data_IF_436583944958
#
_entry.id   IF_436583944958
#
_cell.length_a   1.000
_cell.length_b   1.000
_cell.length_c   1.000
_cell.angle_alpha   90.00
_cell.angle_beta   90.00
_cell.angle_gamma   90.00
#
_symmetry.space_group_name_H-M   'P 1'
#
loop_
_entity.id
_entity.type
_entity.pdbx_description
1 polymer ?
#
# COMPACT_ATOMS: atom_id res chain seq x y z
N UNK A 1 -4.97 -8.83 18.90
CA UNK A 1 -3.47 -7.67 18.29
C UNK A 1 -3.90 -6.58 18.60
N UNK A 2 -2.91 -5.55 18.42
CA UNK A 2 -2.48 -4.10 18.65
C UNK A 2 -2.08 -3.66 16.86
N UNK A 3 -3.18 -2.67 16.76
CA UNK A 3 -2.69 -2.59 14.82
C UNK A 3 -2.26 -0.51 14.95
N UNK A 4 -1.39 -0.76 14.15
CA UNK A 4 -1.23 0.63 13.77
C UNK A 4 -1.69 0.55 12.64
N UNK A 5 -2.31 2.44 12.23
CA UNK A 5 -2.76 2.38 10.92
C UNK A 5 -2.16 3.93 10.74
N UNK A 6 -2.22 3.87 9.04
CA UNK A 6 -2.15 5.52 9.01
C UNK A 6 -3.39 5.91 8.12
N UNK A 7 -3.47 7.45 9.16
CA UNK A 7 -4.46 8.55 7.95
C UNK A 7 -4.85 8.74 6.71
N UNK A 8 -5.72 8.15 6.55
CA UNK A 8 -5.87 8.45 5.06
C UNK A 8 -6.07 9.21 4.30
N UNK A 9 -6.14 10.84 5.19
CA UNK A 9 -6.22 11.92 4.53
C UNK A 9 -4.51 12.39 4.27
N UNK A 10 -3.58 11.94 4.68
CA UNK A 10 -2.10 12.19 4.26
C UNK A 10 -1.10 10.94 4.08
N UNK A 11 -1.87 9.74 3.68
CA UNK A 11 -1.14 8.53 3.77
C UNK A 11 -1.92 7.74 2.40
N UNK A 12 -0.75 7.00 1.43
CA UNK A 12 -1.24 6.19 0.35
C UNK A 12 -1.80 4.96 0.87
N UNK A 13 -0.91 4.29 1.89
CA UNK A 13 -1.83 3.16 2.82
C UNK A 13 -2.81 2.88 2.98
N UNK A 14 -3.02 4.70 4.33
CA UNK A 14 -4.45 4.68 4.79
C UNK A 14 -5.85 4.59 4.19
N UNK A 15 -5.18 5.66 2.59
CA UNK A 15 -6.40 5.60 1.76
C UNK A 15 -6.55 4.35 1.02
N UNK A 16 -5.42 3.35 0.70
CA UNK A 16 -5.66 2.20 0.82
C UNK A 16 -7.08 1.60 1.52
N UNK A 17 -6.65 1.10 2.79
CA UNK A 17 -7.12 1.01 4.16
C UNK A 17 -8.99 1.31 3.31
N UNK A 18 -8.93 2.59 3.81
CA UNK A 18 -10.04 3.11 3.44
C UNK A 18 -10.71 2.75 2.40
N UNK A 19 -10.39 2.94 0.99
CA UNK A 19 -11.13 1.94 -0.30
C UNK A 19 -11.17 0.40 -0.24
N UNK A 20 -10.61 -0.20 0.81
CA UNK A 20 -10.19 -1.76 1.12
C UNK A 20 -11.65 -1.89 1.72
N UNK A 21 -11.93 -1.01 2.97
CA UNK A 21 -13.55 -1.55 3.05
C UNK A 21 -14.53 -1.02 3.31
N UNK A 22 -14.55 0.07 1.82
CA UNK A 22 -15.18 0.38 1.14
C UNK A 22 -15.57 -0.99 0.01
N UNK A 23 -14.67 -1.42 -0.85
CA UNK A 23 -14.54 -2.74 -1.77
C UNK A 23 -15.27 -4.06 -0.75
N UNK A 24 -14.83 -4.46 0.59
CA UNK A 24 -15.55 -5.24 0.98
C UNK A 24 -16.77 -5.09 1.42
N UNK A 25 -17.15 -3.90 2.29
CA UNK A 25 -18.31 -3.91 2.76
C UNK A 25 -19.44 -3.17 2.27
N UNK A 26 -19.05 -2.07 1.85
CA UNK A 26 -19.87 -1.33 0.87
C UNK A 26 -20.70 -0.38 1.76
N UNK A 27 -22.28 -0.32 1.94
CA UNK A 27 -22.45 0.92 3.10
C UNK A 27 -22.57 0.42 4.19
N UNK A 28 -22.00 -1.05 4.67
CA UNK A 28 -21.65 -1.42 6.24
C UNK A 28 -20.09 -1.15 6.35
N UNK A 29 -19.05 -0.33 5.91
CA UNK A 29 -17.89 -0.24 6.38
C UNK A 29 -18.04 0.29 7.12
N UNK A 30 -18.67 1.59 8.06
CA UNK A 30 -19.19 2.35 9.06
C UNK A 30 -18.65 1.15 10.22
N UNK A 31 -19.70 0.42 10.34
CA UNK A 31 -19.98 -0.55 11.59
C UNK A 31 -18.75 -1.28 11.25
N UNK A 32 -17.53 -1.54 10.26
CA UNK A 32 -17.20 -2.70 10.39
C UNK A 32 -15.47 -1.67 10.62
N UNK A 33 -15.74 -0.38 10.45
CA UNK A 33 -14.42 0.49 11.13
C UNK A 33 -15.15 0.48 12.67
N UNK A 34 -16.15 0.61 13.19
CA UNK A 34 -16.29 0.83 14.44
C UNK A 34 -15.94 -0.70 15.48
N UNK A 35 -15.68 -1.87 14.87
CA UNK A 35 -15.13 -3.51 15.01
C UNK A 35 -13.46 -2.98 15.18
N UNK A 36 -12.95 -2.61 14.08
CA UNK A 36 -11.66 -2.60 13.68
C UNK A 36 -10.98 -1.40 14.67
N UNK A 37 -11.53 -0.57 14.95
CA UNK A 37 -11.16 0.84 15.87
C UNK A 37 -11.14 0.41 17.45
N UNK A 38 -11.55 -0.68 17.78
CA UNK A 38 -11.08 -1.35 19.37
C UNK A 38 -9.65 -2.11 19.35
N UNK A 39 -8.83 -2.25 17.92
CA UNK A 39 -8.05 -2.72 18.14
C UNK A 39 -6.82 -1.89 17.67
N UNK A 40 -7.05 -0.54 17.02
CA UNK A 40 -6.33 0.45 16.43
C UNK A 40 -5.90 0.83 17.87
N UNK A 41 -4.53 1.04 17.85
CA UNK A 41 -3.77 1.99 18.94
C UNK A 41 -3.03 3.30 18.75
N UNK A 42 -3.38 3.52 17.30
CA UNK A 42 -2.95 4.66 16.87
C UNK A 42 -3.08 4.45 15.36
N UNK A 43 -3.16 5.88 15.24
CA UNK A 43 -3.22 6.64 13.62
C UNK A 43 -1.77 7.63 13.16
N UNK A 44 -1.17 7.06 12.53
CA UNK A 44 -0.14 7.77 12.29
C UNK A 44 -0.42 8.81 10.99
N UNK A 45 0.29 9.68 10.84
CA UNK A 45 0.40 10.71 9.67
C UNK A 45 0.93 10.00 8.46
N UNK A 46 1.94 9.31 8.17
CA UNK A 46 2.41 8.41 7.84
C UNK A 46 3.45 7.11 7.52
N UNK A 47 3.60 6.18 6.73
CA UNK A 47 3.43 4.53 6.62
C UNK A 47 5.02 4.60 7.66
N UNK A 48 6.57 5.46 7.98
CA UNK A 48 7.87 5.34 7.93
C UNK A 48 7.50 5.72 9.88
N UNK A 49 6.95 6.38 10.13
CA UNK A 49 6.19 6.04 11.73
C UNK A 49 5.52 5.24 12.25
N UNK A 50 4.42 4.65 11.70
CA UNK A 50 3.95 3.82 11.91
C UNK A 50 4.55 2.38 11.83
N UNK A 51 5.34 1.90 11.01
CA UNK A 51 6.36 1.02 10.45
C UNK A 51 7.31 1.11 11.64
N UNK A 52 8.27 1.87 11.57
CA UNK A 52 9.59 1.80 12.67
C UNK A 52 9.45 2.39 14.02
N UNK A 53 8.54 3.22 14.48
CA UNK A 53 7.73 3.78 15.80
C UNK A 53 6.88 2.95 16.57
N UNK A 54 5.87 2.23 15.27
CA UNK A 54 5.07 1.72 16.65
C UNK A 54 5.23 -0.09 16.18
N UNK A 55 5.52 -0.53 15.06
CA UNK A 55 5.25 -1.83 14.89
C UNK A 55 6.90 -2.58 15.01
N UNK A 56 8.03 -1.63 14.18
CA UNK A 56 9.56 -2.71 14.72
C UNK A 56 9.83 -2.35 15.94
N UNK A 57 9.33 -1.64 16.58
CA UNK A 57 9.65 -1.31 18.05
C UNK A 57 9.10 -2.16 19.17
N UNK A 58 7.86 -3.11 18.56
CA UNK A 58 7.13 -3.76 19.21
C UNK A 58 5.66 -2.94 20.19
N UNK A 59 5.54 -2.36 19.83
CA UNK A 59 4.89 -1.58 20.55
C UNK A 59 3.23 -1.93 19.50
N UNK A 60 2.97 -2.05 18.60
CA UNK A 60 2.17 -3.00 17.48
C UNK A 60 2.20 -4.29 17.11
N UNK A 61 1.46 -5.04 16.87
CA UNK A 61 1.51 -6.34 16.50
C UNK A 61 0.78 -6.34 15.11
N UNK A 62 0.84 -5.31 14.58
CA UNK A 62 0.60 -5.47 13.26
C UNK A 62 0.45 -3.91 13.00
N UNK A 63 0.71 -3.83 11.75
CA UNK A 63 0.54 -2.36 11.17
C UNK A 63 0.52 -2.77 9.52
N UNK A 64 -0.26 -1.63 9.04
CA UNK A 64 -0.95 -1.04 7.63
C UNK A 64 0.60 -1.25 6.68
N UNK A 65 0.31 -2.13 6.34
CA UNK A 65 1.60 -1.92 4.92
C UNK A 65 1.45 -2.95 3.73
N UNK A 66 2.23 -2.55 2.79
CA UNK A 66 2.67 -3.74 1.61
C UNK A 66 2.92 -4.67 1.81
N UNK A 67 2.28 -5.88 1.26
CA UNK A 67 2.41 -7.56 0.96
C UNK A 67 4.08 -7.78 0.74
N UNK A 68 4.78 -7.07 -0.03
CA UNK A 68 6.24 -6.74 -0.46
C UNK A 68 6.94 -6.48 0.73
N UNK A 69 6.43 -6.07 1.86
CA UNK A 69 7.43 -5.82 3.21
C UNK A 69 8.48 -6.06 3.65
N UNK A 70 7.69 -7.65 3.85
CA UNK A 70 8.66 -8.67 4.40
C UNK A 70 9.65 -9.20 3.36
N UNK A 71 9.84 -8.93 1.95
CA UNK A 71 10.70 -9.14 0.91
C UNK A 71 12.31 -7.79 1.34
N UNK A 72 11.93 -6.72 1.90
CA UNK A 72 12.61 -5.94 2.42
C UNK A 72 13.73 -6.34 3.38
N UNK A 73 12.72 -7.04 4.67
CA UNK A 73 13.42 -7.66 5.93
C UNK A 73 14.60 -8.89 5.29
N UNK A 74 13.73 -9.61 4.56
CA UNK A 74 14.66 -10.78 4.08
C UNK A 74 15.89 -10.65 3.55
N UNK A 75 16.05 -9.44 2.42
CA UNK A 75 17.36 -9.22 1.45
C UNK A 75 17.86 -8.20 2.11
N UNK A 76 17.64 -7.27 3.26
CA UNK A 76 18.59 -6.89 4.05
C UNK A 76 18.44 -6.57 4.99
N UNK A 77 18.05 -7.69 5.86
CA UNK A 77 18.42 -8.27 7.48
C UNK A 77 18.42 -9.60 7.37
N UNK A 78 18.24 -10.36 6.72
CA UNK A 78 17.82 -11.90 6.74
C UNK A 78 16.95 -12.38 7.38
N UNK A 79 15.65 -11.51 7.70
CA UNK A 79 14.67 -11.47 8.95
C UNK A 79 13.67 -12.36 7.98
N UNK A 80 13.35 -13.38 8.77
CA UNK A 80 12.28 -14.28 7.91
C UNK A 80 10.77 -14.25 8.91
N UNK A 81 10.58 -13.43 10.28
CA UNK A 81 9.72 -13.41 11.13
C UNK A 81 9.04 -12.49 11.13
N UNK A 82 8.96 -11.18 10.02
CA UNK A 82 8.30 -10.47 9.45
C UNK A 82 7.69 -11.18 8.24
N UNK A 83 6.01 -10.54 8.62
CA UNK A 83 4.80 -11.44 8.01
C UNK A 83 3.99 -10.89 7.29
N UNK A 84 3.59 -10.87 5.82
CA UNK A 84 2.63 -10.29 5.70
C UNK A 84 1.06 -10.94 5.55
N UNK A 85 0.02 -10.84 5.91
CA UNK A 85 -1.30 -11.24 5.69
C UNK A 85 -2.26 -10.97 4.51
N UNK A 86 -2.98 -12.07 4.03
CA UNK A 86 -3.39 -12.44 2.73
C UNK A 86 -4.47 -12.92 2.82
N UNK A 87 -5.49 -12.16 2.60
CA UNK A 87 -7.26 -12.33 2.76
C UNK A 87 -7.61 -12.99 1.99
N UNK A 88 -8.96 -14.21 2.59
CA UNK A 88 -9.90 -15.03 0.96
C UNK A 88 -10.46 -14.18 0.56
N UNK A 89 -10.83 -13.15 1.07
CA UNK A 89 -11.32 -11.69 -0.27
C UNK A 89 -10.83 -11.31 -0.91
N UNK A 90 -9.51 -11.07 -0.54
CA UNK A 90 -8.09 -10.42 -1.01
C UNK A 90 -7.41 -9.22 -0.73
N UNK A 91 -6.83 -8.90 -1.36
CA UNK A 91 -5.53 -7.78 -0.55
C UNK A 91 -5.86 -6.32 -1.53
N UNK A 92 -6.27 -5.35 -1.09
CA UNK A 92 -6.26 -3.99 -1.81
C UNK A 92 -5.31 -3.82 -2.64
N UNK A 93 -5.08 -4.11 -4.15
CA UNK A 93 -3.96 -3.17 -5.14
C UNK A 93 -3.54 -1.50 -4.98
N UNK A 94 -2.52 -1.75 -4.76
CA UNK A 94 -1.95 -0.52 -5.33
C UNK A 94 -1.28 -0.23 -6.31
N UNK A 95 -1.58 0.57 -7.43
CA UNK A 95 -0.52 1.01 -8.66
C UNK A 95 0.16 2.77 -8.52
N UNK A 96 1.21 2.25 -8.61
CA UNK A 96 2.19 3.54 -8.51
C UNK A 96 2.06 4.26 -10.30
N UNK A 97 1.94 5.16 -10.48
CA UNK A 97 2.01 6.11 -11.78
C UNK A 97 2.45 7.43 -11.87
N UNK A 98 3.37 7.30 -13.06
CA UNK A 98 4.27 8.62 -13.22
C UNK A 98 3.60 9.23 -14.87
N UNK A 99 3.78 10.86 -14.37
CA UNK A 99 2.98 11.83 -15.22
C UNK A 99 3.60 13.02 -15.62
N UNK A 100 3.64 13.37 -17.00
CA UNK A 100 4.16 15.11 -17.60
C UNK A 100 3.08 15.89 -16.96
N UNK A 101 3.71 17.06 -16.17
CA UNK A 101 2.82 17.90 -15.76
C UNK A 101 2.66 19.26 -16.85
N UNK A 102 1.30 19.55 -17.22
CA UNK A 102 0.67 20.32 -18.60
C UNK A 102 2.40 21.56 -18.39
N UNK A 103 2.20 22.21 -17.20
CA UNK A 103 3.22 23.30 -17.17
C UNK A 103 4.77 22.68 -17.60
N UNK A 104 4.75 21.65 -18.09
CA UNK A 104 6.34 21.42 -17.83
C UNK A 104 7.00 21.47 -19.15
N UNK A 105 8.09 22.56 -19.30
CA UNK A 105 9.06 23.09 -20.63
C UNK A 105 9.80 21.79 -21.32
N UNK A 106 9.65 20.71 -20.77
CA UNK A 106 10.90 19.97 -21.36
C UNK A 106 10.12 18.20 -21.37
N UNK A 107 8.56 18.53 -22.27
CA UNK A 107 7.76 17.66 -22.37
C UNK A 107 8.64 16.05 -23.53
N UNK A 108 9.64 16.15 -24.21
CA UNK A 108 9.95 15.60 -25.10
C UNK A 108 11.07 14.87 -23.90
N UNK A 109 11.41 15.30 -23.34
CA UNK A 109 12.86 14.45 -22.47
C UNK A 109 11.86 13.71 -21.42
N UNK A 110 10.66 14.51 -20.88
CA UNK A 110 9.67 13.90 -19.86
C UNK A 110 9.41 12.81 -20.19
N UNK A 111 8.73 12.77 -21.80
CA UNK A 111 8.27 11.50 -22.80
C UNK A 111 9.29 10.08 -22.87
N UNK A 112 10.71 10.50 -22.90
CA UNK A 112 11.96 9.80 -22.79
C UNK A 112 11.92 8.96 -21.62
N UNK A 113 11.66 9.63 -20.76
CA UNK A 113 12.21 9.52 -19.67
C UNK A 113 11.46 8.36 -18.83
N UNK A 114 9.38 8.72 -19.17
CA UNK A 114 8.48 7.50 -18.90
C UNK A 114 8.56 6.46 -19.72
N UNK A 115 8.95 6.69 -20.94
CA UNK A 115 9.30 5.16 -21.78
C UNK A 115 10.74 4.60 -21.34
N UNK A 116 11.58 5.24 -20.62
CA UNK A 116 12.25 4.39 -19.93
C UNK A 116 12.41 3.93 -18.77
N UNK A 117 11.52 4.36 -17.77
CA UNK A 117 10.50 3.51 -16.68
C UNK A 117 9.97 2.46 -16.95
N UNK A 118 9.69 1.93 -18.29
CA UNK A 118 8.64 0.63 -18.68
C UNK A 118 10.09 -0.29 -19.20
N UNK A 119 11.33 0.14 -19.67
CA UNK A 119 12.05 -0.85 -19.60
C UNK A 119 12.21 -1.56 -18.81
N UNK A 120 12.73 -2.58 -19.89
CA UNK A 120 13.34 -3.58 -18.68
C UNK A 120 15.15 -3.53 -17.89
N UNK A 121 15.20 -2.62 -18.12
CA UNK A 121 16.37 -1.88 -17.14
C UNK A 121 16.18 -1.05 -16.21
N UNK A 122 14.85 -0.54 -15.86
CA UNK A 122 14.50 0.08 -14.82
C UNK A 122 13.66 -0.73 -14.03
N UNK A 123 12.75 -1.20 -14.81
CA UNK A 123 11.49 -2.43 -14.12
C UNK A 123 12.74 -3.36 -13.21
N UNK A 124 13.77 -3.93 -13.39
CA UNK A 124 14.60 -4.73 -13.01
C UNK A 124 15.03 -4.35 -11.61
N UNK A 125 15.23 -2.55 -11.67
CA UNK A 125 15.52 -2.43 -10.26
C UNK A 125 14.42 -2.15 -9.29
N UNK A 126 13.05 -2.28 -9.61
CA UNK A 126 12.16 -2.06 -9.07
C UNK A 126 12.51 -2.38 -7.09
N UNK A 127 12.26 -4.17 -7.68
CA UNK A 127 12.16 -4.78 -6.42
C UNK A 127 12.91 -4.69 -5.43
N UNK A 128 14.44 -4.63 -6.01
CA UNK A 128 15.46 -4.04 -4.95
C UNK A 128 15.19 -2.64 -3.93
N UNK A 129 14.93 -2.18 -5.13
CA UNK A 129 14.76 -0.71 -4.74
C UNK A 129 13.63 0.59 -3.89
N UNK A 130 12.53 -0.06 -4.77
CA UNK A 130 11.39 0.47 -4.01
C UNK A 130 10.18 -1.17 -3.78
N UNK A 131 10.56 -2.50 -3.32
CA UNK A 131 10.24 -3.14 -3.06
C UNK A 131 9.03 -3.45 -3.27
N UNK A 132 8.45 -3.08 -4.30
CA UNK A 132 7.47 -3.43 -5.35
C UNK A 132 7.27 -4.36 -6.60
N UNK A 133 6.50 -4.98 -6.82
CA UNK A 133 6.36 -5.67 -8.17
C UNK A 133 6.27 -4.70 -9.23
N UNK A 134 7.13 -5.21 -10.32
CA UNK A 134 7.52 -4.58 -11.64
C UNK A 134 5.87 -4.59 -12.39
N UNK A 135 6.31 -3.78 -13.53
CA UNK A 135 4.54 -3.94 -13.90
C UNK A 135 5.20 -4.19 -15.57
N UNK A 136 6.14 -4.80 -15.62
CA UNK A 136 6.61 -5.39 -17.08
C UNK A 136 7.36 -6.92 -16.31
N UNK A 137 7.38 -8.18 -17.41
CA UNK A 137 7.89 -9.09 -16.82
C UNK A 137 9.41 -9.06 -16.83
N UNK A 138 9.73 -9.52 -15.58
CA UNK A 138 11.58 -9.17 -15.09
C UNK A 138 11.62 -10.68 -15.00
N UNK A 139 12.71 -11.47 -15.60
CA UNK A 139 13.28 -12.84 -15.41
C UNK A 139 13.17 -13.42 -14.32
N UNK A 140 14.44 -12.23 -13.56
CA UNK A 140 15.52 -12.71 -12.58
C UNK A 140 14.36 -11.40 -11.39
N UNK A 141 13.29 -12.05 -10.70
CA UNK A 141 13.35 -11.17 -9.18
C UNK A 141 13.64 -12.03 -7.99
N UNK A 142 14.51 -10.71 -7.07
CA UNK A 142 14.91 -11.09 -5.96
C UNK A 142 14.54 -12.80 -5.42
N UNK A 143 15.04 -13.25 -4.89
CA UNK A 143 14.38 -14.80 -3.87
C UNK A 143 13.42 -14.31 -2.98
N UNK A 144 13.63 -13.35 -2.08
CA UNK A 144 12.69 -12.95 -1.19
C UNK A 144 11.52 -12.63 -1.65
N UNK A 145 10.99 -12.20 -3.09
CA UNK A 145 9.94 -12.35 -3.76
C UNK A 145 9.19 -13.71 -3.92
N UNK A 146 10.05 -14.42 -3.89
CA UNK A 146 9.59 -16.31 -4.40
C UNK A 146 9.04 -16.63 -2.56
N UNK A 147 9.38 -15.90 -1.57
CA UNK A 147 8.81 -16.46 -0.25
C UNK A 147 7.28 -15.37 0.23
N UNK A 148 7.43 -14.56 -1.10
CA UNK A 148 5.93 -13.96 -0.76
C UNK A 148 4.28 -14.73 -1.34
N UNK A 149 3.56 -15.01 -0.34
CA UNK A 149 2.06 -15.02 -0.77
C UNK A 149 1.60 -13.59 -2.08
N UNK A 150 1.00 -14.47 -3.15
CA UNK A 150 0.50 -13.10 -3.73
C UNK A 150 -0.96 -13.31 -3.80
N UNK A 151 -1.58 -12.24 -2.94
CA UNK A 151 -2.85 -12.58 -2.66
C UNK A 151 -4.14 -12.05 -4.45
N UNK A 152 -5.19 -12.87 -3.93
CA UNK A 152 -6.23 -11.82 -4.79
C UNK A 152 -6.50 -10.29 -4.84
N UNK A 153 -6.77 -9.97 -5.84
CA UNK A 153 -6.37 -8.20 -5.77
C UNK A 153 -8.31 -7.77 -5.81
N UNK A 154 -8.32 -6.77 -4.91
CA UNK A 154 -9.58 -6.09 -4.92
C UNK A 154 -9.26 -4.70 -5.79
N UNK A 155 -10.45 -4.00 -6.24
CA UNK A 155 -9.81 -2.80 -6.35
C UNK A 155 -11.14 -1.83 -7.11
N UNK A 156 -11.11 -0.70 -6.51
CA UNK A 156 -12.59 0.11 -6.54
C UNK A 156 -11.79 1.12 -7.97
N UNK A 157 -13.38 1.22 -8.81
CA UNK A 157 -13.06 2.07 -10.00
C UNK A 157 -12.40 3.45 -9.65
N UNK A 158 -11.49 3.93 -9.90
CA UNK A 158 -10.51 5.14 -9.37
C UNK A 158 -11.85 6.49 -9.61
N UNK A 159 -12.69 6.53 -10.16
CA UNK A 159 -14.03 7.33 -10.24
C UNK A 159 -14.81 7.51 -9.45
N UNK A 160 -14.80 6.18 -8.75
CA UNK A 160 -16.10 6.03 -7.68
C UNK A 160 -15.18 6.50 -6.51
N UNK A 161 -13.88 6.21 -6.37
CA UNK A 161 -13.01 6.67 -5.10
C UNK A 161 -12.98 8.71 -5.16
N UNK A 162 -12.85 8.88 -6.40
CA UNK A 162 -12.45 10.42 -6.72
C UNK A 162 -14.14 11.01 -6.40
N UNK A 163 -15.03 10.19 -6.44
CA UNK A 163 -15.99 10.77 -6.25
C UNK A 163 -16.81 10.87 -4.93
N UNK A 164 -16.31 9.79 -4.16
CA UNK A 164 -17.02 9.56 -2.69
C UNK A 164 -16.04 9.73 -1.66
N UNK A 165 -14.87 9.94 -1.77
CA UNK A 165 -13.43 9.43 -0.93
C UNK A 165 -13.45 10.94 0.24
N UNK A 166 -14.30 11.82 0.17
CA UNK A 166 -14.62 12.92 1.20
C UNK A 166 -15.60 11.97 2.35
N UNK A 167 -16.34 11.67 1.68
CA UNK A 167 -17.98 10.82 2.16
C UNK A 167 -17.54 9.65 3.19
N UNK A 168 -16.57 9.06 2.47
CA UNK A 168 -16.09 8.14 2.96
C UNK A 168 -14.72 8.16 4.07
N UNK A 169 -13.92 9.00 4.29
CA UNK A 169 -13.71 9.90 5.31
C UNK A 169 -14.64 10.47 6.47
N UNK A 170 -15.17 10.72 5.99
CA UNK A 170 -16.03 11.27 7.25
C UNK A 170 -16.94 10.27 7.47
N UNK A 171 -17.31 9.40 7.00
CA UNK A 171 -17.56 7.70 7.82
C UNK A 171 -16.77 7.34 8.56
N UNK A 172 -15.29 7.14 8.09
CA UNK A 172 -14.38 6.35 9.25
C UNK A 172 -14.18 7.98 10.48
N UNK A 173 -14.07 8.97 10.32
CA UNK A 173 -14.20 10.07 11.25
C UNK A 173 -15.13 9.51 12.00
N UNK A 174 -16.48 9.31 11.73
CA UNK A 174 -17.40 9.38 12.54
C UNK A 174 -17.56 8.14 13.67
N UNK A 175 -16.73 7.20 12.94
CA UNK A 175 -16.86 5.44 13.13
C UNK A 175 -15.13 5.58 13.88
N UNK A 176 -14.47 6.18 14.44
CA UNK A 176 -13.18 6.22 15.05
C UNK A 176 -13.17 7.19 16.71
#
# INVERSE_FOLDING_TARGET
ARIVIQDPRTSTPGLGLLTWMKALYGDKAGDEWKKLNKKIISVTKGWTDAYYNFFMAGEADMVLSYTTSPAAHIMFEERYDILATTFKEGNYITIEFAGILNSSNNKDLANKFLNFMLSKEFQSVIPSTNIMYPVTEIKDLPEAFGELEVPNFIQIDPKEINLNKEKWIDEWLNAS
#
